data_IF_757001439497
#
_entry.id   IF_757001439497
#
_cell.length_a   1.000
_cell.length_b   1.000
_cell.length_c   1.000
_cell.angle_alpha   90.00
_cell.angle_beta   90.00
_cell.angle_gamma   90.00
#
_symmetry.space_group_name_H-M   'P 1'
#
loop_
_entity.id
_entity.type
_entity.pdbx_description
1 polymer ?
#
# COMPACT_ATOMS: atom_id res chain seq x y z
N UNK A 1 -12.54 -2.26 8.92
CA UNK A 1 -13.80 -1.27 9.16
C UNK A 1 -12.95 -0.45 10.52
N UNK A 2 -12.91 0.50 10.86
CA UNK A 2 -12.30 1.77 11.92
C UNK A 2 -13.68 1.67 12.92
N UNK A 3 -15.05 1.68 12.38
CA UNK A 3 -16.35 2.29 13.25
C UNK A 3 -16.45 0.94 14.44
N UNK A 4 -15.80 -0.32 14.35
CA UNK A 4 -15.76 -0.83 15.72
C UNK A 4 -15.36 -0.04 16.87
N UNK A 5 -14.33 0.60 16.72
CA UNK A 5 -13.54 0.83 17.96
C UNK A 5 -14.22 2.28 18.18
N UNK A 6 -14.74 2.20 19.23
CA UNK A 6 -15.92 2.80 20.54
C UNK A 6 -16.15 2.76 21.39
N UNK A 7 -15.20 2.37 22.08
CA UNK A 7 -14.69 2.25 23.50
C UNK A 7 -15.97 1.04 24.33
N UNK A 8 -16.69 0.15 23.60
CA UNK A 8 -17.97 -0.06 23.99
C UNK A 8 -17.33 -1.35 24.58
N UNK A 9 -17.25 -2.44 23.84
CA UNK A 9 -16.50 -3.47 24.07
C UNK A 9 -14.93 -3.73 24.37
N UNK A 10 -13.89 -3.31 24.14
CA UNK A 10 -12.68 -2.81 23.95
C UNK A 10 -11.97 -1.60 23.58
N UNK A 11 -10.83 -1.96 24.47
CA UNK A 11 -10.00 -0.72 24.13
C UNK A 11 -10.03 0.66 24.80
N UNK A 12 -9.99 1.90 24.04
CA UNK A 12 -9.22 2.91 25.00
C UNK A 12 -11.05 3.37 25.29
N UNK A 13 -11.41 4.21 26.24
CA UNK A 13 -12.42 4.37 26.44
C UNK A 13 -12.54 6.43 27.51
N UNK A 14 -13.32 7.09 26.69
CA UNK A 14 -12.99 8.80 27.14
C UNK A 14 -13.30 8.17 28.82
N UNK A 15 -12.51 8.80 29.48
CA UNK A 15 -12.92 9.30 30.85
C UNK A 15 -14.11 10.11 31.32
N UNK A 16 -14.14 11.15 30.82
CA UNK A 16 -15.58 11.75 30.96
C UNK A 16 -16.33 12.16 29.51
N UNK A 17 -18.03 11.69 29.74
CA UNK A 17 -18.34 12.31 28.76
C UNK A 17 -19.75 12.36 29.26
N UNK A 18 -20.21 13.47 28.38
CA UNK A 18 -21.61 13.37 29.27
C UNK A 18 -22.86 12.44 28.87
N UNK A 19 -22.90 12.49 27.68
CA UNK A 19 -24.00 11.23 26.53
C UNK A 19 -23.23 10.29 26.25
N UNK A 20 -23.96 9.48 25.54
CA UNK A 20 -23.31 7.99 24.57
C UNK A 20 -22.34 8.91 23.51
N UNK A 21 -23.54 9.71 22.78
CA UNK A 21 -22.88 10.43 21.67
C UNK A 21 -21.69 10.97 22.26
N UNK A 22 -20.99 11.69 23.60
CA UNK A 22 -20.06 12.07 24.10
C UNK A 22 -19.00 11.13 23.74
N UNK A 23 -19.45 10.16 24.73
CA UNK A 23 -18.45 9.62 24.89
C UNK A 23 -18.11 8.67 23.44
N UNK A 24 -18.58 8.45 22.05
CA UNK A 24 -18.05 7.93 21.11
C UNK A 24 -17.16 8.92 20.73
N UNK A 25 -17.76 10.20 20.40
CA UNK A 25 -16.70 11.36 19.62
C UNK A 25 -15.73 11.25 20.08
N UNK A 26 -15.19 11.68 21.59
CA UNK A 26 -14.15 11.50 22.91
C UNK A 26 -13.14 10.57 23.03
N UNK A 27 -13.27 9.27 22.87
CA UNK A 27 -13.22 8.02 22.38
C UNK A 27 -12.21 7.93 21.07
N UNK A 28 -13.21 8.34 20.04
CA UNK A 28 -12.60 7.73 18.81
C UNK A 28 -11.33 8.95 18.87
N UNK A 29 -11.58 10.71 19.03
CA UNK A 29 -11.04 11.52 19.03
C UNK A 29 -9.29 11.42 19.63
N UNK A 30 -9.67 10.82 21.21
CA UNK A 30 -8.72 10.53 21.76
C UNK A 30 -7.85 9.51 21.23
N UNK A 31 -8.38 8.43 21.15
CA UNK A 31 -7.50 6.94 20.22
C UNK A 31 -7.17 7.31 18.80
N UNK A 32 -7.50 8.01 17.81
CA UNK A 32 -6.78 7.78 16.73
C UNK A 32 -5.90 8.94 16.64
N UNK A 33 -4.58 8.80 15.96
CA UNK A 33 -3.78 9.66 15.60
C UNK A 33 -4.25 10.32 14.44
N UNK A 34 -3.66 11.59 13.95
CA UNK A 34 -4.12 12.45 13.07
C UNK A 34 -4.23 11.83 11.58
N UNK A 35 -3.73 10.89 11.44
CA UNK A 35 -3.63 10.24 9.88
C UNK A 35 -5.35 9.60 9.36
N UNK A 36 -4.92 8.40 10.96
CA UNK A 36 -6.46 7.57 10.95
C UNK A 36 -7.63 8.95 10.82
N UNK A 37 -7.42 9.51 11.68
CA UNK A 37 -8.81 10.54 11.65
C UNK A 37 -9.09 10.91 10.44
N UNK A 38 -7.69 12.10 9.60
CA UNK A 38 -7.79 11.93 7.93
C UNK A 38 -8.46 11.44 7.35
N UNK A 39 -8.15 9.69 7.10
CA UNK A 39 -8.64 8.99 6.25
C UNK A 39 -10.24 8.23 6.78
N UNK A 40 -10.54 8.37 8.06
CA UNK A 40 -12.04 8.32 8.39
C UNK A 40 -12.62 9.61 7.78
N UNK A 41 -12.32 10.46 8.09
CA UNK A 41 -13.32 11.94 7.36
C UNK A 41 -13.27 11.89 5.71
N UNK A 42 -12.38 11.32 5.12
CA UNK A 42 -11.73 11.56 3.55
C UNK A 42 -12.95 10.36 2.99
N UNK A 43 -12.89 9.03 3.50
CA UNK A 43 -13.65 7.81 3.98
C UNK A 43 -15.02 7.62 4.10
N UNK A 44 -15.74 8.52 5.12
CA UNK A 44 -17.18 8.70 5.14
C UNK A 44 -17.17 10.09 4.22
N UNK A 45 -16.84 10.98 3.78
CA UNK A 45 -17.01 11.76 2.81
C UNK A 45 -17.74 11.57 1.00
N UNK A 46 -16.87 10.57 1.08
CA UNK A 46 -16.61 9.32 -0.25
C UNK A 46 -17.56 8.67 -0.36
N UNK A 47 -18.31 8.37 0.61
CA UNK A 47 -19.57 7.51 1.31
C UNK A 47 -20.79 8.13 1.29
N UNK A 48 -20.67 9.34 1.20
CA UNK A 48 -21.96 10.89 1.32
C UNK A 48 -22.96 10.02 0.25
N UNK A 49 -23.98 10.83 0.21
CA UNK A 49 -25.41 10.94 -0.43
C UNK A 49 -24.98 12.13 -1.43
N UNK A 50 -24.51 11.99 -2.92
CA UNK A 50 -24.29 13.06 -3.30
C UNK A 50 -22.98 12.72 -4.15
N UNK A 51 -22.08 12.28 -3.45
CA UNK A 51 -20.86 12.02 -3.81
C UNK A 51 -20.33 10.74 -4.37
N UNK A 52 -21.04 9.47 -3.61
CA UNK A 52 -20.51 8.02 -3.82
C UNK A 52 -20.54 7.42 -5.39
N UNK A 53 -21.66 7.76 -6.35
CA UNK A 53 -21.68 7.77 -7.57
C UNK A 53 -20.18 8.20 -8.33
N UNK A 54 -19.63 9.85 -7.98
CA UNK A 54 -18.84 10.24 -8.89
C UNK A 54 -17.23 10.12 -8.02
N UNK A 55 -17.37 9.45 -7.09
CA UNK A 55 -16.15 9.41 -6.80
C UNK A 55 -16.03 7.91 -6.09
N UNK A 56 -16.44 6.82 -5.86
CA UNK A 56 -16.61 5.69 -5.05
C UNK A 56 -17.24 4.48 -6.59
N UNK A 57 -18.08 4.89 -6.90
CA UNK A 57 -18.39 3.98 -8.08
C UNK A 57 -17.66 4.38 -8.89
N UNK A 58 -16.94 5.39 -9.49
CA UNK A 58 -15.54 5.67 -10.86
C UNK A 58 -14.52 5.16 -10.25
N UNK A 59 -14.10 5.13 -8.89
CA UNK A 59 -12.74 4.38 -8.60
C UNK A 59 -13.36 2.73 -8.81
N UNK A 60 -14.31 2.48 -8.67
CA UNK A 60 -14.42 0.81 -8.69
C UNK A 60 -14.71 0.41 -10.18
N UNK A 61 -14.82 1.32 -11.13
CA UNK A 61 -15.09 1.07 -12.38
C UNK A 61 -13.34 0.97 -13.12
N UNK A 62 -12.50 2.11 -12.43
CA UNK A 62 -10.98 2.31 -12.84
C UNK A 62 -10.19 1.31 -12.38
N UNK A 63 -10.45 0.78 -10.99
CA UNK A 63 -10.22 -0.61 -10.56
C UNK A 63 -9.77 -1.98 -11.62
N UNK A 64 -11.27 -2.18 -12.14
CA UNK A 64 -11.68 -3.08 -13.06
C UNK A 64 -10.71 -3.00 -14.45
N UNK A 65 -10.84 -1.89 -14.93
CA UNK A 65 -9.80 -1.36 -15.83
C UNK A 65 -8.36 -1.65 -15.63
N UNK A 66 -7.95 -1.92 -14.52
CA UNK A 66 -6.24 -1.89 -14.40
C UNK A 66 -6.31 -3.13 -14.21
N UNK A 67 -7.42 -4.25 -13.32
CA UNK A 67 -7.47 -5.52 -13.27
C UNK A 67 -7.72 -6.18 -14.71
N UNK A 68 -7.95 -5.23 -16.13
CA UNK A 68 -8.23 -5.94 -17.44
C UNK A 68 -6.79 -5.76 -18.04
N UNK A 69 -6.01 -4.72 -17.91
CA UNK A 69 -4.30 -4.17 -18.30
C UNK A 69 -3.87 -5.76 -17.86
N UNK A 70 -3.70 -5.63 -16.24
CA UNK A 70 -2.53 -6.91 -16.14
C UNK A 70 -3.14 -8.01 -16.27
N UNK A 71 -4.54 -8.76 -16.94
CA UNK A 71 -4.86 -9.76 -17.03
C UNK A 71 -4.75 -9.79 -18.82
N UNK A 72 -4.84 -9.02 -19.28
CA UNK A 72 -4.18 -8.79 -20.66
C UNK A 72 -3.04 -9.51 -21.02
N UNK A 73 -2.06 -8.83 -20.22
CA UNK A 73 -0.48 -9.17 -20.48
C UNK A 73 0.04 -10.33 -19.22
N UNK A 74 -0.67 -10.70 -18.59
CA UNK A 74 -0.52 -11.97 -17.55
C UNK A 74 -1.31 -13.14 -18.29
N UNK A 75 -2.12 -13.20 -18.95
CA UNK A 75 -3.01 -14.18 -19.04
C UNK A 75 -4.12 -14.32 -20.21
N UNK A 76 -3.96 -13.36 -21.03
CA UNK A 76 -4.92 -12.87 -22.29
C UNK A 76 -4.25 -13.66 -23.14
N UNK A 77 -5.17 -13.87 -24.58
CA UNK A 77 -4.63 -14.62 -25.86
C UNK A 77 -3.09 -13.92 -26.37
N UNK A 78 -2.99 -12.67 -25.67
CA UNK A 78 -1.95 -12.06 -26.31
C UNK A 78 -0.72 -11.63 -24.99
N UNK A 79 -1.07 -12.77 -24.08
CA UNK A 79 -0.01 -12.13 -23.14
C UNK A 79 1.47 -12.27 -23.25
N UNK A 80 2.15 -11.39 -22.89
CA UNK A 80 3.34 -11.11 -23.30
C UNK A 80 4.45 -11.51 -22.29
N UNK A 81 4.06 -11.71 -21.19
CA UNK A 81 5.22 -12.25 -20.24
C UNK A 81 4.29 -13.39 -19.18
N UNK A 82 5.09 -14.07 -18.19
CA UNK A 82 4.92 -14.34 -17.24
C UNK A 82 4.96 -13.81 -15.73
N UNK A 83 5.48 -13.13 -15.44
CA UNK A 83 5.67 -12.12 -14.57
C UNK A 83 6.53 -10.50 -15.02
N UNK A 84 5.91 -9.70 -14.15
CA UNK A 84 5.68 -7.90 -14.43
C UNK A 84 7.18 -7.51 -12.94
N UNK A 85 8.13 -7.16 -13.90
CA UNK A 85 8.98 -6.70 -12.96
C UNK A 85 9.44 -4.87 -12.56
N UNK A 86 9.68 -4.66 -11.48
CA UNK A 86 9.83 -3.14 -11.59
C UNK A 86 10.21 -2.52 -10.41
N UNK A 87 10.32 -1.24 -10.03
CA UNK A 87 11.02 -0.94 -8.78
C UNK A 87 9.84 -1.01 -8.14
N UNK A 88 10.18 -0.94 -6.48
CA UNK A 88 9.06 -1.06 -5.56
C UNK A 88 8.71 -0.08 -5.02
N UNK A 89 9.32 0.79 -4.99
CA UNK A 89 9.46 2.15 -4.80
C UNK A 89 9.96 3.73 -5.66
N UNK A 90 9.45 4.73 -5.84
CA UNK A 90 10.18 5.62 -6.57
C UNK A 90 11.48 6.19 -5.89
N UNK A 91 11.49 5.83 -4.95
CA UNK A 91 12.98 6.03 -4.32
C UNK A 91 13.95 5.23 -3.26
N UNK A 92 14.51 5.08 -2.90
CA UNK A 92 14.93 4.36 -1.57
C UNK A 92 14.47 5.22 -0.26
N UNK A 93 14.13 4.87 0.67
CA UNK A 93 14.00 4.83 1.90
C UNK A 93 14.44 6.52 2.45
N UNK A 94 13.72 7.46 3.12
CA UNK A 94 13.61 8.73 3.69
C UNK A 94 14.27 8.89 4.94
N UNK A 95 15.13 10.19 4.92
CA UNK A 95 15.29 9.96 6.57
C UNK A 95 13.98 10.01 7.51
N UNK A 96 13.90 9.96 8.75
CA UNK A 96 12.98 10.61 9.78
C UNK A 96 12.42 11.88 9.93
N UNK A 97 11.33 11.35 9.52
CA UNK A 97 10.80 13.39 9.54
C UNK A 97 10.98 14.22 8.00
N UNK A 98 11.69 13.55 6.57
CA UNK A 98 11.39 13.82 6.10
C UNK A 98 10.18 13.43 5.27
N UNK A 99 9.64 14.53 4.37
CA UNK A 99 7.93 14.44 4.12
C UNK A 99 6.72 14.32 5.09
N UNK A 100 6.86 14.65 6.43
CA UNK A 100 6.32 14.35 7.14
C UNK A 100 4.70 15.38 7.33
N UNK A 101 5.08 16.44 6.73
CA UNK A 101 4.02 17.59 6.45
C UNK A 101 3.90 17.52 4.95
N UNK A 102 4.35 16.14 4.82
CA UNK A 102 3.28 16.42 3.25
C UNK A 102 2.98 14.90 2.85
N UNK A 103 1.79 15.01 3.20
CA UNK A 103 0.69 14.16 2.79
C UNK A 103 0.40 13.44 1.47
N UNK A 104 0.45 13.92 0.62
CA UNK A 104 0.67 13.42 -1.04
C UNK A 104 1.83 12.93 -1.39
N UNK A 105 2.86 13.83 -0.56
CA UNK A 105 4.60 12.69 -0.85
C UNK A 105 4.53 11.95 -0.33
N UNK A 106 3.67 11.58 0.78
CA UNK A 106 3.99 9.92 1.28
C UNK A 106 3.14 8.70 0.34
N UNK A 107 1.70 9.76 -0.19
CA UNK A 107 1.03 8.50 -1.21
C UNK A 107 1.58 8.31 -2.64
N UNK A 108 2.32 9.17 -2.96
CA UNK A 108 3.75 8.64 -4.22
C UNK A 108 4.18 7.74 -3.78
N UNK A 109 4.72 7.61 -2.63
CA UNK A 109 5.68 6.40 -2.59
C UNK A 109 5.08 5.37 -2.38
N UNK A 110 3.91 4.86 -2.80
CA UNK A 110 3.09 3.69 -3.15
C UNK A 110 2.66 3.45 -4.58
N UNK A 111 2.91 4.47 -5.18
CA UNK A 111 2.92 4.80 -6.73
C UNK A 111 3.03 3.22 -7.85
N UNK A 112 4.18 2.31 -7.50
CA UNK A 112 4.27 1.25 -8.03
C UNK A 112 3.75 -0.22 -7.23
N UNK A 113 2.79 0.01 -6.09
CA UNK A 113 2.70 -1.14 -5.56
C UNK A 113 0.88 -0.93 -5.15
N UNK A 114 0.42 -0.10 -5.58
CA UNK A 114 -1.04 0.24 -5.32
C UNK A 114 -2.13 -0.70 -6.85
N UNK A 115 -1.09 -0.46 -7.55
CA UNK A 115 -2.22 -0.93 -8.83
C UNK A 115 -2.14 -2.60 -8.90
N UNK A 116 -1.20 -3.04 -8.18
CA UNK A 116 -0.96 -4.85 -7.70
C UNK A 116 -2.18 -5.00 -6.71
N UNK A 117 -2.21 -4.13 -6.05
CA UNK A 117 -3.04 -4.33 -4.75
C UNK A 117 -4.88 -4.00 -5.18
N UNK A 118 -4.98 -3.34 -5.82
CA UNK A 118 -6.52 -3.12 -6.66
C UNK A 118 -6.52 -4.30 -7.66
N UNK A 119 -5.55 -5.05 -8.33
CA UNK A 119 -5.70 -5.94 -9.10
C UNK A 119 -6.10 -7.18 -8.29
N UNK A 120 -5.82 -7.19 -7.07
CA UNK A 120 -5.90 -8.48 -6.67
C UNK A 120 -4.57 -9.68 -6.93
N UNK A 121 -3.37 -9.24 -7.32
CA UNK A 121 -2.62 -10.13 -7.68
C UNK A 121 -1.14 -9.93 -6.58
N UNK A 122 -0.88 -11.12 -6.32
CA UNK A 122 0.52 -11.76 -5.79
C UNK A 122 1.33 -10.85 -6.26
N UNK A 123 2.27 -10.07 -5.38
CA UNK A 123 3.09 -9.32 -5.93
C UNK A 123 4.49 -9.79 -4.54
N UNK A 124 5.14 -9.79 -4.54
CA UNK A 124 6.48 -10.05 -3.75
C UNK A 124 8.15 -8.96 -3.92
N UNK A 125 8.79 -8.40 -3.27
CA UNK A 125 9.78 -7.78 -3.08
C UNK A 125 10.98 -8.38 -2.68
N UNK A 126 12.18 -8.29 -3.51
CA UNK A 126 13.16 -8.88 -3.14
C UNK A 126 14.42 -7.54 -3.44
N UNK A 127 16.01 -7.77 -2.30
CA UNK A 127 16.62 -6.67 -2.72
C UNK A 127 17.04 -6.74 -4.04
N UNK A 128 17.42 -5.84 -4.65
CA UNK A 128 18.14 -5.51 -5.69
C UNK A 128 19.71 -4.90 -6.25
N UNK A 129 20.06 -4.04 -4.78
CA UNK A 129 21.06 -3.37 -5.35
C UNK A 129 20.54 -2.44 -3.33
N UNK A 130 21.54 -1.43 -3.56
CA UNK A 130 21.47 -0.07 -2.65
C UNK A 130 21.39 1.03 -4.09
N UNK A 131 20.89 2.28 -2.81
CA UNK A 131 20.84 3.88 -3.39
C UNK A 131 21.70 4.48 -4.26
N UNK A 132 21.99 5.16 -5.20
CA UNK A 132 23.18 6.11 -5.82
C UNK A 132 23.35 7.61 -4.77
N UNK A 133 24.46 7.76 -4.50
CA UNK A 133 24.98 8.74 -3.76
C UNK A 133 25.52 9.02 -2.42
N UNK A 134 25.98 9.70 -1.62
CA UNK A 134 26.83 9.54 -0.56
C UNK A 134 25.99 9.12 0.58
N UNK A 135 24.50 9.58 0.29
CA UNK A 135 23.94 9.48 1.57
C UNK A 135 22.76 8.49 1.84
N UNK A 136 22.77 8.38 0.32
CA UNK A 136 21.95 7.21 -0.25
C UNK A 136 22.54 5.89 -0.52
N UNK A 137 23.61 5.69 -0.26
CA UNK A 137 24.82 4.62 -1.26
C UNK A 137 24.56 3.53 0.26
N UNK A 138 24.06 3.58 1.21
CA UNK A 138 23.95 2.21 1.82
C UNK A 138 22.31 1.71 1.85
N UNK A 139 21.42 3.04 1.28
CA UNK A 139 19.98 2.18 1.40
C UNK A 139 19.34 1.26 0.24
N UNK A 140 18.76 -0.14 0.89
CA UNK A 140 18.36 -0.79 -0.19
C UNK A 140 17.07 -0.37 -1.13
N UNK A 141 17.10 -1.00 -2.34
CA UNK A 141 16.78 -0.88 -3.49
C UNK A 141 16.25 -1.97 -3.71
N UNK A 142 14.50 -2.34 -3.64
CA UNK A 142 13.45 -3.30 -3.85
C UNK A 142 13.17 -3.67 -5.37
N UNK A 143 13.02 -4.91 -6.07
CA UNK A 143 13.01 -5.32 -7.14
C UNK A 143 11.86 -5.65 -6.60
N UNK A 144 10.44 -5.59 -7.16
CA UNK A 144 9.01 -5.83 -7.04
C UNK A 144 8.92 -7.49 -8.56
N UNK A 145 8.17 -8.29 -8.08
CA UNK A 145 7.82 -8.81 -8.86
C UNK A 145 6.08 -9.18 -8.80
N UNK A 146 5.16 -9.16 -10.03
CA UNK A 146 4.11 -9.28 -10.01
C UNK A 146 3.96 -10.31 -10.75
N UNK A 147 3.22 -11.41 -10.26
CA UNK A 147 2.78 -12.55 -10.79
C UNK A 147 1.11 -12.67 -11.26
N UNK A 148 0.43 -13.68 -11.72
CA UNK A 148 -1.22 -13.80 -12.37
C UNK A 148 -1.57 -14.48 -10.48
N UNK A 149 -2.80 -14.49 -11.34
CA UNK A 149 -3.46 -15.09 -9.60
C UNK A 149 -3.28 -16.04 -9.09
N UNK A 150 -2.94 -16.80 -8.22
CA UNK A 150 -2.25 -18.12 -7.23
C UNK A 150 -0.65 -18.89 -8.08
N UNK A 151 -0.15 -17.45 -8.78
CA UNK A 151 0.92 -17.76 -9.11
C UNK A 151 2.77 -17.66 -8.03
N UNK A 152 2.35 -17.82 -6.74
CA UNK A 152 3.08 -17.39 -5.86
C UNK A 152 4.24 -18.46 -5.64
N UNK A 153 3.66 -19.85 -6.39
CA UNK A 153 5.35 -20.52 -6.63
C UNK A 153 5.80 -20.42 -7.53
N UNK A 154 5.61 -19.32 -8.85
CA UNK A 154 6.50 -19.01 -9.46
C UNK A 154 7.29 -17.80 -9.25
N UNK A 155 6.78 -16.84 -8.55
CA UNK A 155 7.47 -15.87 -7.87
C UNK A 155 8.09 -16.61 -7.15
N UNK A 156 8.20 -17.22 -6.04
CA UNK A 156 9.25 -17.73 -5.55
C UNK A 156 10.66 -18.33 -6.23
N UNK A 157 9.66 -19.03 -7.05
CA UNK A 157 10.98 -19.73 -8.16
C UNK A 157 11.84 -18.69 -8.86
N UNK A 158 11.40 -17.56 -9.34
CA UNK A 158 11.77 -16.63 -9.97
C UNK A 158 13.02 -15.78 -9.56
N UNK A 159 12.59 -15.59 -8.00
CA UNK A 159 13.33 -14.50 -6.56
C UNK A 159 14.33 -15.88 -6.09
N UNK A 160 13.93 -17.36 -6.21
CA UNK A 160 15.08 -18.06 -6.22
C UNK A 160 16.26 -18.11 -7.25
N UNK A 161 16.36 -18.02 -8.25
CA UNK A 161 17.03 -18.00 -9.53
C UNK A 161 17.86 -16.63 -9.21
N UNK A 162 17.18 -15.18 -9.26
CA UNK A 162 17.40 -14.33 -8.70
C UNK A 162 18.34 -14.38 -7.64
N UNK A 163 18.24 -14.83 -6.33
CA UNK A 163 19.22 -15.01 -5.44
C UNK A 163 20.30 -16.09 -5.55
N UNK A 164 20.28 -16.56 -6.40
CA UNK A 164 21.22 -18.05 -6.76
C UNK A 164 22.50 -16.71 -7.95
N UNK A 165 22.14 -15.67 -8.52
CA UNK A 165 22.47 -15.36 -9.81
C UNK A 165 23.34 -13.83 -8.70
N UNK A 166 22.83 -13.40 -8.07
CA UNK A 166 22.92 -11.97 -7.08
C UNK A 166 23.32 -12.53 -5.46
N UNK A 167 24.00 -11.92 -4.88
CA UNK A 167 24.62 -12.16 -3.05
C UNK A 167 23.51 -11.23 -2.39
N UNK A 168 22.67 -10.22 -3.06
CA UNK A 168 21.93 -8.92 -2.48
C UNK A 168 21.14 -8.93 -1.43
N UNK A 169 20.59 -10.26 -1.26
CA UNK A 169 20.02 -11.38 -0.16
C UNK A 169 20.75 -11.82 1.25
N UNK A 170 22.45 -11.26 0.69
CA UNK A 170 23.11 -11.43 2.06
C UNK A 170 24.02 -10.29 2.73
N UNK A 171 23.74 -9.40 1.85
CA UNK A 171 24.37 -8.04 2.02
C UNK A 171 23.35 -7.16 2.84
N UNK A 172 24.24 -7.05 4.65
CA UNK A 172 23.66 -5.83 5.08
C UNK A 172 23.93 -4.50 5.15
N UNK A 173 22.81 -3.12 5.26
CA UNK A 173 23.34 -2.24 5.30
C UNK A 173 23.72 -2.19 7.09
N UNK A 174 25.13 -1.71 6.94
CA UNK A 174 25.77 -1.41 8.27
C UNK A 174 25.66 0.51 8.57
#
# INVERSE_FOLDING_TARGET
NLSRFDGVRYGHRAAEYKDLQDMYKKTRAEGFGPEVQRRIMVGTYVLCHGYYDAYYLKAQKIRRLIAQDFEAVLNGPNAVCDVIMGPVAPSVAWDLGDKADDPVANYLADIYTLSTSLAGLPGMSIPCGFGQGGKNAKRPVGLQIIGNYFAEAKLLNVAHQYQLATDWHLRAPI
#
